data_IF_951325864348
#
_entry.id   IF_951325864348
#
_cell.length_a   1.000
_cell.length_b   1.000
_cell.length_c   1.000
_cell.angle_alpha   90.00
_cell.angle_beta   90.00
_cell.angle_gamma   90.00
#
_symmetry.space_group_name_H-M   'P 1'
#
loop_
_entity.id
_entity.type
_entity.pdbx_description
1 polymer ?
#
# COMPACT_ATOMS: atom_id res chain seq x y z
N UNK A 1 18.07 -38.70 -15.55
CA UNK A 1 17.00 -37.98 -16.43
C UNK A 1 16.90 -36.73 -15.07
N UNK A 2 17.49 -35.59 -15.71
CA UNK A 2 17.76 -34.67 -14.34
C UNK A 2 15.85 -34.62 -14.16
N UNK A 3 15.42 -34.30 -12.49
CA UNK A 3 13.85 -33.76 -12.39
C UNK A 3 14.14 -32.72 -12.57
N UNK A 4 13.34 -31.93 -13.36
CA UNK A 4 13.32 -30.66 -13.75
C UNK A 4 12.63 -29.96 -12.50
N UNK A 5 13.63 -29.16 -11.49
CA UNK A 5 12.71 -28.63 -9.89
C UNK A 5 12.32 -27.97 -11.27
N UNK A 6 10.23 -28.20 -10.92
CA UNK A 6 9.63 -26.90 -11.37
C UNK A 6 9.86 -25.99 -10.40
N UNK A 7 10.55 -25.27 -10.29
CA UNK A 7 10.58 -23.95 -9.36
C UNK A 7 9.36 -22.96 -10.37
N UNK A 8 8.45 -23.04 -9.18
CA UNK A 8 7.58 -21.99 -8.59
C UNK A 8 7.50 -20.93 -9.78
N UNK A 9 6.86 -20.14 -10.47
CA UNK A 9 7.22 -18.96 -11.01
C UNK A 9 7.51 -17.72 -10.02
N UNK A 10 8.56 -16.95 -10.00
CA UNK A 10 8.70 -16.08 -9.08
C UNK A 10 8.02 -14.63 -9.25
N UNK A 11 7.64 -14.06 -8.47
CA UNK A 11 6.51 -13.24 -8.50
C UNK A 11 6.87 -11.95 -8.97
N UNK A 12 6.50 -11.17 -10.02
CA UNK A 12 6.39 -10.06 -10.84
C UNK A 12 5.70 -9.21 -10.60
N UNK A 13 5.59 -7.80 -9.97
CA UNK A 13 4.34 -7.09 -9.76
C UNK A 13 4.48 -6.17 -11.35
N UNK A 14 3.13 -5.50 -11.10
CA UNK A 14 2.94 -5.32 -12.63
C UNK A 14 3.70 -3.98 -12.26
N UNK A 15 4.46 -3.76 -13.33
CA UNK A 15 5.27 -2.31 -13.91
C UNK A 15 4.97 -1.75 -14.98
N UNK A 16 4.85 -0.31 -14.66
CA UNK A 16 3.75 0.58 -16.11
C UNK A 16 5.13 2.09 -15.78
N UNK A 17 4.69 2.60 -17.15
CA UNK A 17 5.19 3.95 -17.21
C UNK A 17 4.17 4.86 -17.26
N UNK A 18 3.78 5.57 -15.89
CA UNK A 18 2.51 6.39 -16.40
C UNK A 18 2.88 7.97 -16.06
N UNK A 19 1.93 8.55 -16.51
CA UNK A 19 1.89 10.34 -16.62
C UNK A 19 0.91 10.50 -14.79
N UNK A 20 1.56 11.51 -13.89
CA UNK A 20 0.74 12.29 -12.80
C UNK A 20 -0.31 12.85 -13.10
N UNK A 21 -1.09 13.04 -12.58
CA UNK A 21 -2.39 14.30 -12.24
C UNK A 21 -1.86 14.49 -10.71
N UNK A 22 -0.63 14.67 -10.12
CA UNK A 22 -1.30 14.92 -8.62
C UNK A 22 -1.10 16.79 -8.10
N UNK A 23 -1.10 17.45 -9.16
CA UNK A 23 -1.79 18.93 -9.45
C UNK A 23 -3.17 19.29 -9.18
N UNK A 24 -3.28 20.84 -9.11
CA UNK A 24 -3.90 21.35 -8.42
C UNK A 24 -4.78 21.08 -7.23
N UNK A 25 -4.35 19.93 -6.58
CA UNK A 25 -4.52 19.99 -5.02
C UNK A 25 -4.19 21.48 -4.07
N UNK A 26 -5.60 22.24 -3.63
CA UNK A 26 -5.85 22.88 -2.73
C UNK A 26 -5.40 22.68 -1.91
N UNK A 27 -5.06 23.63 -0.77
CA UNK A 27 -4.19 23.36 0.81
C UNK A 27 -5.35 23.21 1.59
N UNK A 28 -7.29 24.15 1.37
CA UNK A 28 -7.91 23.57 2.05
C UNK A 28 -8.39 22.44 1.25
N UNK A 29 -8.17 21.63 0.56
CA UNK A 29 -8.83 20.65 -0.03
C UNK A 29 -7.97 19.27 1.02
N UNK A 30 -6.32 19.30 0.56
CA UNK A 30 -5.56 18.79 1.87
C UNK A 30 -6.52 18.55 3.52
N UNK A 31 -6.26 19.93 3.68
CA UNK A 31 -6.96 20.21 5.31
C UNK A 31 -8.00 19.80 5.48
N UNK A 32 -8.64 19.92 4.73
CA UNK A 32 -10.40 18.63 4.77
C UNK A 32 -10.04 16.94 4.67
N UNK A 33 -9.14 16.66 3.78
CA UNK A 33 -8.52 15.15 3.55
C UNK A 33 -8.09 14.91 5.15
N UNK A 34 -6.94 15.26 5.40
CA UNK A 34 -6.27 14.97 6.51
C UNK A 34 -6.45 15.39 7.60
N UNK A 35 -7.88 15.90 7.96
CA UNK A 35 -8.13 16.59 8.96
C UNK A 35 -8.60 15.73 10.45
N UNK A 36 -7.58 16.21 11.24
CA UNK A 36 -7.62 15.00 12.52
C UNK A 36 -6.10 14.19 12.32
N UNK A 37 -5.62 14.18 11.24
CA UNK A 37 -4.62 13.09 11.38
C UNK A 37 -3.29 13.82 12.07
N UNK A 38 -3.02 15.25 12.64
CA UNK A 38 -2.48 15.70 13.29
C UNK A 38 -0.87 16.62 12.55
N UNK A 39 -0.91 16.56 11.27
CA UNK A 39 -0.06 17.56 10.11
C UNK A 39 -0.14 19.16 10.72
N UNK A 40 0.71 19.54 10.47
CA UNK A 40 0.45 21.13 10.17
C UNK A 40 0.46 21.92 9.16
N UNK A 41 0.03 22.49 9.29
CA UNK A 41 -0.24 23.84 8.25
C UNK A 41 1.36 23.77 6.99
N UNK A 42 2.23 23.85 7.46
CA UNK A 42 3.42 23.99 6.84
C UNK A 42 4.14 22.68 5.99
N UNK A 43 3.48 21.47 7.15
CA UNK A 43 3.24 20.09 5.80
C UNK A 43 2.47 20.21 5.08
N UNK A 44 1.49 20.54 5.15
CA UNK A 44 0.08 20.45 3.95
C UNK A 44 0.74 21.54 3.21
N UNK A 45 0.91 22.94 3.28
CA UNK A 45 1.81 23.50 1.82
C UNK A 45 2.81 22.57 1.37
N UNK A 46 4.00 21.99 2.28
CA UNK A 46 4.38 21.14 1.76
C UNK A 46 3.94 20.04 0.91
N UNK A 47 2.96 19.46 1.19
CA UNK A 47 2.22 18.47 0.26
C UNK A 47 1.50 19.12 -0.67
N UNK A 48 1.43 20.27 -0.75
CA UNK A 48 0.73 21.13 -2.27
C UNK A 48 1.89 21.15 -3.19
N UNK A 49 2.98 21.85 -2.45
CA UNK A 49 3.98 22.05 -3.45
C UNK A 49 4.75 20.50 -4.20
N UNK A 50 5.17 19.71 -3.51
CA UNK A 50 5.56 18.08 -3.82
C UNK A 50 4.02 17.84 -4.94
N UNK A 51 3.16 17.69 -4.98
CA UNK A 51 1.94 17.41 -5.60
C UNK A 51 2.02 18.40 -6.88
N UNK A 52 2.52 19.69 -6.75
CA UNK A 52 3.25 20.49 -8.39
C UNK A 52 4.62 20.13 -8.46
N UNK A 53 5.23 19.00 -8.01
CA UNK A 53 6.53 18.95 -8.50
C UNK A 53 6.18 17.73 -9.93
N UNK A 54 5.26 16.70 -8.93
CA UNK A 54 4.85 15.62 -9.32
C UNK A 54 4.05 15.67 -10.46
N UNK A 55 3.70 16.82 -10.60
CA UNK A 55 2.09 17.07 -11.42
C UNK A 55 2.95 17.05 -13.36
N UNK A 56 2.47 16.06 -13.59
CA UNK A 56 2.47 16.26 -15.64
C UNK A 56 3.77 15.22 -15.77
N UNK A 57 4.82 14.97 -14.32
CA UNK A 57 5.68 14.08 -15.01
C UNK A 57 5.39 12.68 -15.16
N UNK A 58 6.59 12.44 -15.89
CA UNK A 58 6.33 10.63 -16.48
C UNK A 58 7.34 9.55 -15.33
N UNK A 59 6.64 8.87 -14.69
CA UNK A 59 7.39 8.16 -13.61
C UNK A 59 7.56 6.59 -14.15
N UNK A 60 8.24 5.18 -13.64
CA UNK A 60 8.03 3.95 -13.76
C UNK A 60 6.92 3.77 -12.68
N UNK A 61 6.31 3.17 -12.21
CA UNK A 61 5.31 2.94 -11.15
C UNK A 61 5.51 1.62 -10.84
N UNK A 62 5.44 0.76 -9.70
CA UNK A 62 4.87 -0.50 -9.35
C UNK A 62 3.32 -0.50 -8.79
N UNK A 63 3.02 -1.72 -8.96
CA UNK A 63 1.90 -1.92 -8.36
C UNK A 63 2.00 -3.40 -7.78
N UNK A 64 1.38 -3.70 -6.66
CA UNK A 64 1.84 -5.40 -5.60
C UNK A 64 0.67 -6.32 -5.03
N UNK A 65 0.74 -7.20 -4.88
CA UNK A 65 -0.21 -7.83 -4.31
C UNK A 65 -0.37 -8.20 -2.82
N UNK A 66 0.80 -7.56 -2.49
CA UNK A 66 1.30 -7.45 -1.13
C UNK A 66 -0.01 -6.11 -0.21
N UNK A 67 -0.14 -5.16 -1.23
CA UNK A 67 -0.50 -3.72 -0.75
C UNK A 67 -2.41 -4.47 -1.55
N UNK A 68 -2.76 -5.31 -2.09
CA UNK A 68 -3.58 -5.77 -2.64
C UNK A 68 -3.95 -4.77 -3.53
N UNK A 69 -2.85 -4.10 -4.30
CA UNK A 69 -3.41 -3.17 -5.57
C UNK A 69 -4.05 -1.78 -4.95
N UNK A 70 -3.71 -1.34 -3.64
CA UNK A 70 -4.16 -0.27 -3.06
C UNK A 70 -3.48 0.75 -3.62
N UNK A 71 -1.89 1.37 -3.87
CA UNK A 71 -1.30 2.19 -4.16
C UNK A 71 -0.32 1.97 -5.20
N UNK A 72 -0.20 2.75 -6.16
CA UNK A 72 0.89 2.87 -7.10
C UNK A 72 2.68 3.12 -6.49
N UNK A 73 3.29 2.42 -6.65
CA UNK A 73 4.90 2.95 -5.80
C UNK A 73 5.70 3.03 -6.38
N UNK A 74 6.17 3.88 -6.34
CA UNK A 74 7.54 5.23 -6.94
C UNK A 74 8.72 3.79 -6.97
N UNK A 75 8.54 3.68 -8.51
CA UNK A 75 9.75 2.22 -9.20
C UNK A 75 11.25 3.04 -9.39
N UNK A 76 11.26 3.82 -10.60
CA UNK A 76 12.10 4.45 -11.43
C UNK A 76 11.53 5.77 -11.55
N UNK A 77 12.61 6.28 -12.47
CA UNK A 77 12.26 7.84 -13.14
C UNK A 77 13.63 7.98 -14.21
N UNK A 78 13.59 9.01 -15.54
CA UNK A 78 14.43 8.87 -15.91
C UNK A 78 14.96 9.82 -16.01
N UNK A 79 16.23 10.41 -16.18
CA UNK A 79 17.12 10.80 -15.41
C UNK A 79 16.95 12.38 -15.63
N UNK A 80 16.40 13.31 -16.52
CA UNK A 80 15.90 14.24 -16.97
C UNK A 80 15.21 14.63 -16.12
N UNK A 81 14.25 13.72 -15.56
CA UNK A 81 13.11 14.05 -14.13
C UNK A 81 13.15 14.04 -12.83
N UNK A 82 15.45 13.66 -12.56
CA UNK A 82 15.44 13.41 -11.24
C UNK A 82 15.65 14.64 -10.43
N UNK A 83 15.80 15.82 -11.05
CA UNK A 83 16.06 17.17 -10.23
C UNK A 83 14.43 17.27 -9.93
N UNK A 84 13.56 17.11 -10.22
CA UNK A 84 12.06 17.16 -9.92
C UNK A 84 11.59 16.16 -9.30
N UNK A 85 12.11 15.05 -9.50
CA UNK A 85 11.94 14.05 -8.18
C UNK A 85 12.43 14.09 -6.79
N UNK A 86 13.90 14.50 -7.01
CA UNK A 86 14.53 14.92 -5.85
C UNK A 86 14.47 16.21 -5.13
N UNK A 87 13.19 17.41 -6.02
CA UNK A 87 12.59 17.79 -5.36
C UNK A 87 11.07 18.04 -4.39
N UNK A 88 10.38 16.92 -5.34
CA UNK A 88 9.51 16.08 -4.85
C UNK A 88 9.64 15.43 -3.29
N UNK A 89 10.82 14.56 -3.31
CA UNK A 89 10.86 13.70 -2.37
C UNK A 89 11.59 14.76 -1.41
N UNK A 90 12.21 16.09 -1.16
CA UNK A 90 12.97 16.61 -0.29
C UNK A 90 11.07 17.17 0.27
N UNK A 91 9.84 17.14 0.05
CA UNK A 91 8.95 18.01 0.52
C UNK A 91 8.16 16.82 0.90
N UNK A 92 8.16 15.47 0.54
CA UNK A 92 7.80 14.38 1.39
C UNK A 92 8.48 13.93 2.81
N UNK A 93 9.77 13.98 2.63
CA UNK A 93 10.78 14.09 3.95
C UNK A 93 10.34 15.30 5.01
N UNK A 94 9.43 16.39 4.42
CA UNK A 94 9.13 17.45 5.99
C UNK A 94 8.23 16.66 6.64
N UNK A 95 6.94 16.20 5.94
CA UNK A 95 6.14 15.36 6.64
C UNK A 95 6.05 13.68 6.80
N UNK A 96 8.02 13.24 6.94
CA UNK A 96 7.64 12.21 7.32
C UNK A 96 7.96 12.14 8.63
N UNK A 97 7.30 10.73 9.40
CA UNK A 97 7.39 10.40 10.76
C UNK A 97 8.91 10.18 11.64
N UNK A 98 9.68 10.24 10.50
CA UNK A 98 11.02 10.33 11.32
C UNK A 98 11.82 11.42 10.05
N UNK A 99 11.14 12.16 9.84
CA UNK A 99 12.20 13.67 9.43
C UNK A 99 12.81 14.42 10.61
N UNK A 100 12.50 14.84 11.68
CA UNK A 100 13.38 14.86 12.51
C UNK A 100 14.44 14.47 12.97
N UNK A 101 15.34 13.10 12.20
CA UNK A 101 15.96 12.53 12.64
C UNK A 101 16.76 12.34 11.13
N UNK A 102 16.76 13.23 9.93
CA UNK A 102 17.26 13.04 8.63
C UNK A 102 17.27 13.81 8.20
N UNK A 103 16.46 14.93 7.30
CA UNK A 103 16.22 16.01 6.70
C UNK A 103 15.20 17.41 6.98
N UNK A 104 14.78 17.00 8.26
CA UNK A 104 13.83 17.91 8.26
C UNK A 104 14.39 19.99 8.27
N UNK A 105 14.22 20.76 6.86
CA UNK A 105 14.57 21.62 6.59
C UNK A 105 16.35 21.82 6.40
N UNK A 106 16.68 20.32 6.27
CA UNK A 106 18.11 20.37 5.62
C UNK A 106 17.67 19.90 4.54
N UNK A 107 17.95 21.35 3.61
CA UNK A 107 18.05 20.56 1.81
C UNK A 107 19.18 20.78 1.47
N UNK A 108 20.65 21.06 1.87
CA UNK A 108 21.61 20.41 1.19
C UNK A 108 22.22 19.12 1.95
N UNK A 109 22.10 19.31 2.95
CA UNK A 109 22.61 17.59 3.31
C UNK A 109 21.49 16.78 2.36
N UNK A 110 20.38 16.77 2.55
CA UNK A 110 19.57 16.02 1.18
C UNK A 110 20.08 16.45 -0.30
N UNK A 111 20.19 16.96 -0.71
CA UNK A 111 21.14 17.22 -2.04
C UNK A 111 22.42 16.70 -1.69
N UNK A 112 23.03 16.55 -1.31
CA UNK A 112 24.55 16.08 -0.84
C UNK A 112 24.31 14.84 -1.25
N UNK A 113 23.40 13.93 -0.11
CA UNK A 113 23.36 12.58 -0.06
C UNK A 113 22.38 11.98 -1.40
N UNK A 114 21.56 12.80 -2.07
CA UNK A 114 21.05 12.67 -2.88
C UNK A 114 22.25 12.34 -4.17
N UNK A 115 22.84 13.34 -4.68
CA UNK A 115 24.04 13.21 -5.67
C UNK A 115 25.42 12.04 -5.12
N UNK A 116 25.42 11.63 -3.87
CA UNK A 116 26.22 10.79 -3.57
C UNK A 116 25.75 9.23 -3.79
N UNK A 117 24.40 9.50 -4.28
CA UNK A 117 23.48 8.12 -4.53
C UNK A 117 23.35 7.52 -2.53
N UNK A 118 23.78 8.16 -1.81
CA UNK A 118 23.58 7.94 -0.17
C UNK A 118 21.69 7.82 0.90
N UNK A 119 21.64 8.75 -0.24
CA UNK A 119 20.06 8.73 0.20
C UNK A 119 19.07 7.67 -0.03
N UNK A 120 18.22 7.14 1.13
CA UNK A 120 17.82 6.10 1.41
C UNK A 120 16.39 6.62 2.13
N UNK A 121 14.89 6.67 0.85
CA UNK A 121 13.91 7.39 1.65
C UNK A 121 13.17 6.13 2.94
N UNK A 122 13.47 4.79 2.78
CA UNK A 122 13.36 3.92 4.21
C UNK A 122 11.74 3.50 4.21
N UNK A 123 11.29 4.04 3.12
CA UNK A 123 9.93 4.14 2.91
C UNK A 123 9.69 4.13 1.05
N UNK A 124 8.86 3.21 -0.17
CA UNK A 124 8.62 3.70 -0.55
C UNK A 124 7.47 4.67 -1.12
N UNK A 125 7.50 6.20 -1.65
CA UNK A 125 6.85 6.87 -2.19
C UNK A 125 5.46 6.38 -2.94
N UNK A 126 3.98 6.57 -2.66
CA UNK A 126 3.13 6.31 -3.41
C UNK A 126 1.96 7.02 -3.42
N UNK A 127 1.33 6.47 -4.61
CA UNK A 127 0.36 7.20 -5.70
C UNK A 127 -1.17 6.78 -5.32
N UNK A 128 -1.80 7.87 -5.72
CA UNK A 128 -3.16 7.08 -5.58
C UNK A 128 -3.96 6.52 -6.85
N UNK A 129 -4.72 5.90 -6.88
CA UNK A 129 -4.68 5.36 -8.54
C UNK A 129 -5.91 6.48 -9.10
N UNK A 130 -6.12 8.04 -8.63
CA UNK A 130 -6.79 8.86 -9.26
C UNK A 130 -6.11 9.91 -9.91
N UNK A 131 -5.02 9.61 -9.47
CA UNK A 131 -3.35 10.91 -9.48
C UNK A 131 -2.86 9.90 -10.26
N UNK A 132 -2.70 9.00 -11.21
CA UNK A 132 -1.95 8.05 -12.47
C UNK A 132 -2.88 8.12 -13.29
N UNK A 133 -2.00 8.45 -14.78
CA UNK A 133 -2.40 7.76 -16.13
C UNK A 133 -1.35 6.69 -16.53
N UNK A 134 -1.69 5.50 -16.73
CA UNK A 134 -1.07 4.60 -17.35
C UNK A 134 -0.80 4.87 -19.20
N UNK A 135 0.86 4.79 -19.43
CA UNK A 135 0.88 5.09 -20.66
C UNK A 135 1.17 4.17 -21.42
N UNK A 136 2.06 3.30 -20.38
CA UNK A 136 2.47 1.70 -20.89
C UNK A 136 2.79 1.03 -20.08
N UNK A 137 2.57 -0.26 -20.17
CA UNK A 137 2.48 -1.28 -19.07
C UNK A 137 4.05 -2.25 -19.76
N UNK A 138 5.08 -2.18 -18.95
CA UNK A 138 6.16 -2.90 -19.12
C UNK A 138 6.83 -3.89 -18.24
N UNK A 139 5.47 -4.25 -17.86
CA UNK A 139 5.92 -5.91 -16.88
C UNK A 139 4.60 -5.99 -16.58
N UNK A 140 3.40 -7.18 -17.33
CA UNK A 140 2.51 -7.76 -16.31
C UNK A 140 3.00 -8.51 -15.10
N UNK A 141 2.02 -7.87 -14.11
CA UNK A 141 1.66 -8.60 -12.96
C UNK A 141 2.23 -10.53 -13.79
N UNK A 142 3.02 -10.93 -12.52
CA UNK A 142 3.37 -12.40 -12.31
C UNK A 142 2.86 -13.15 -11.30
N UNK A 143 1.71 -12.96 -10.85
CA UNK A 143 1.51 -13.99 -9.63
C UNK A 143 0.96 -15.27 -9.90
N UNK A 144 1.92 -15.48 -8.93
CA UNK A 144 2.10 -17.19 -8.81
C UNK A 144 1.06 -17.67 -7.52
N UNK A 145 0.34 -16.97 -7.00
CA UNK A 145 -0.41 -17.85 -5.93
C UNK A 145 -1.98 -18.11 -6.69
N UNK A 146 -1.77 -19.73 -6.38
CA UNK A 146 -3.24 -20.47 -7.03
C UNK A 146 -4.40 -19.96 -6.41
N UNK A 147 -5.14 -19.27 -6.98
CA UNK A 147 -6.49 -18.48 -6.24
C UNK A 147 -7.14 -19.70 -6.00
N UNK A 148 -7.90 -20.28 -7.11
CA UNK A 148 -8.33 -21.46 -7.37
C UNK A 148 -8.00 -22.13 -5.77
N UNK A 149 -6.98 -22.68 -5.39
CA UNK A 149 -6.69 -23.24 -4.56
C UNK A 149 -6.69 -22.56 -3.12
N UNK A 150 -6.51 -21.55 -3.13
CA UNK A 150 -7.04 -20.60 -1.69
C UNK A 150 -8.61 -20.38 -1.71
N UNK A 151 -9.17 -20.05 -2.98
CA UNK A 151 -10.27 -20.01 -2.95
C UNK A 151 -11.21 -21.19 -2.06
N UNK A 152 -11.32 -22.70 -2.63
CA UNK A 152 -11.32 -23.70 -2.05
C UNK A 152 -11.15 -23.90 -0.16
N UNK A 153 -9.53 -23.30 0.17
CA UNK A 153 -8.85 -23.72 0.98
C UNK A 153 -10.30 -22.56 1.98
N UNK A 154 -10.03 -21.23 1.33
CA UNK A 154 -11.49 -20.22 2.10
C UNK A 154 -13.13 -21.34 2.44
N UNK A 155 -13.17 -21.80 1.35
CA UNK A 155 -14.75 -22.17 1.34
C UNK A 155 -14.48 -23.54 2.25
N UNK A 156 -13.59 -24.17 2.31
CA UNK A 156 -13.35 -25.18 3.25
C UNK A 156 -13.39 -25.08 4.70
N UNK A 157 -12.61 -24.17 4.95
CA UNK A 157 -12.44 -23.46 6.21
C UNK A 157 -13.72 -22.60 6.89
N UNK A 158 -14.58 -22.07 5.59
CA UNK A 158 -15.75 -21.46 5.79
C UNK A 158 -16.62 -22.73 6.55
N UNK A 159 -16.66 -23.78 5.61
CA UNK A 159 -17.84 -24.77 6.16
C UNK A 159 -17.74 -25.51 6.87
N UNK A 160 -16.37 -25.97 7.08
CA UNK A 160 -15.91 -26.29 8.40
C UNK A 160 -16.27 -25.31 9.88
N UNK A 161 -16.26 -24.19 9.82
CA UNK A 161 -16.47 -23.17 11.01
C UNK A 161 -18.05 -23.01 11.21
N UNK A 162 -18.74 -23.22 9.85
CA UNK A 162 -20.83 -23.50 9.83
C UNK A 162 -20.79 -24.38 10.49
N UNK A 163 -20.09 -25.97 10.19
CA UNK A 163 -20.23 -26.93 10.48
C UNK A 163 -19.85 -27.51 12.59
N UNK A 164 -19.01 -26.73 12.91
CA UNK A 164 -18.99 -26.46 13.99
C UNK A 164 -19.70 -25.67 15.27
N UNK A 165 -20.61 -24.55 14.53
CA UNK A 165 -21.74 -23.89 14.85
C UNK A 165 -22.82 -24.41 14.87
N UNK A 166 -22.92 -25.49 13.89
CA UNK A 166 -24.15 -25.89 13.68
C UNK A 166 -24.34 -27.24 14.77
N UNK A 167 -23.00 -27.98 15.13
CA UNK A 167 -23.21 -29.01 15.86
C UNK A 167 -22.96 -28.24 17.64
N UNK A 168 -22.77 -27.09 17.61
CA UNK A 168 -22.78 -26.40 19.01
C UNK A 168 -24.25 -25.92 19.23
N UNK A 169 -24.77 -25.64 18.40
CA UNK A 169 -26.61 -25.04 18.61
C UNK A 169 -27.54 -26.40 19.08
N UNK A 170 -26.88 -27.80 18.24
CA UNK A 170 -27.19 -28.86 18.48
C UNK A 170 -27.27 -29.70 20.11
N UNK A 171 -25.76 -28.95 20.21
CA UNK A 171 -25.43 -29.82 21.41
C UNK A 171 -26.54 -28.84 23.16
N UNK A 172 -26.48 -27.57 22.52
CA UNK A 172 -27.38 -26.81 23.46
C UNK A 172 -28.71 -26.75 23.65
N UNK A 173 -29.23 -27.38 22.39
CA UNK A 173 -30.62 -28.04 22.95
C UNK A 173 -31.08 -28.95 22.77
N UNK A 174 -30.26 -30.00 22.58
CA UNK A 174 -30.01 -31.29 23.18
C UNK A 174 -30.10 -31.17 25.07
N UNK A 175 -29.45 -30.02 25.54
CA UNK A 175 -29.31 -29.81 26.73
C UNK A 175 -30.34 -29.17 27.13
N UNK A 176 -30.79 -28.66 26.85
CA UNK A 176 -31.38 -27.73 27.12
C UNK A 176 -33.08 -28.61 27.18
N UNK A 177 -33.28 -29.83 26.56
CA UNK A 177 -34.39 -30.85 26.43
C UNK A 177 -34.06 -31.86 27.75
N UNK A 178 -32.74 -31.94 27.95
CA UNK A 178 -32.29 -32.61 29.26
C UNK A 178 -32.67 -31.88 30.66
N UNK A 179 -33.05 -31.03 30.75
CA UNK A 179 -32.73 -29.89 32.26
C UNK A 179 -34.36 -29.17 32.24
N UNK A 180 -35.13 -30.17 31.87
CA UNK A 180 -36.83 -30.09 32.30
C UNK A 180 -36.54 -31.31 33.29
N UNK A 181 -36.63 -30.71 34.74
CA UNK A 181 -36.65 -31.91 35.56
C UNK A 181 -35.28 -31.85 36.04
N UNK A 182 -34.62 -31.31 37.55
CA UNK A 182 -35.84 -31.35 39.07
C UNK A 182 -35.57 -30.42 39.53
N UNK A 183 -36.53 -29.83 40.18
CA UNK A 183 -36.95 -28.77 41.44
C UNK A 183 -37.68 -29.83 42.04
N UNK A 184 -36.57 -30.60 43.08
CA UNK A 184 -37.36 -31.09 44.14
C UNK A 184 -37.24 -29.92 45.36
N UNK A 185 -38.92 -29.93 45.76
CA UNK A 185 -39.17 -28.62 46.44
C UNK A 185 -38.72 -29.83 47.84
N UNK A 186 -38.15 -28.95 48.98
CA UNK A 186 -37.70 -29.79 50.35
C UNK A 186 -38.35 -28.41 51.23
#
# INVERSE_FOLDING_TARGET
MARKEDKQPQYLPLIVKAKLHTGGRDYEKIKEELKGQGFTCKQMKGMVREGNYFDGIVLYLSKWNWDNHESWHLYNWDAKDDETVMLALYEAEQYHPYAASRYKEDFEKFQNDWKNEEYDPGMTYTFKDGEVEVLEVLQEEVDNIDHEAVKRQVAAAEDAQYQKRRKQRQRRKQASKGSRYQRKYF
#
